data_IF_380811495238
#
_entry.id   IF_380811495238
#
_cell.length_a   1.000
_cell.length_b   1.000
_cell.length_c   1.000
_cell.angle_alpha   90.00
_cell.angle_beta   90.00
_cell.angle_gamma   90.00
#
_symmetry.space_group_name_H-M   'P 1'
#
loop_
_entity.id
_entity.type
_entity.pdbx_description
1 polymer ?
#
# COMPACT_ATOMS: atom_id res chain seq x y z
N UNK A 1 0.04 -6.79 -15.34
CA UNK A 1 0.24 -5.60 -14.52
C UNK A 1 1.18 -5.47 -13.50
N UNK A 2 2.09 -4.57 -14.00
CA UNK A 2 3.09 -4.18 -12.87
C UNK A 2 2.76 -3.21 -11.51
N UNK A 3 2.59 -3.46 -10.31
CA UNK A 3 2.59 -2.00 -9.55
C UNK A 3 3.40 -2.08 -8.40
N UNK A 4 3.98 -0.32 -8.01
CA UNK A 4 4.58 -0.16 -7.07
C UNK A 4 4.47 0.74 -5.91
N UNK A 5 3.89 1.38 -5.10
CA UNK A 5 3.89 1.87 -4.18
C UNK A 5 5.25 2.68 -3.24
N UNK A 6 5.27 3.64 -3.10
CA UNK A 6 6.06 3.78 -1.67
C UNK A 6 5.01 4.45 -1.07
N UNK A 7 4.80 4.37 0.71
CA UNK A 7 4.46 4.44 1.30
C UNK A 7 4.58 4.50 3.00
N UNK A 8 4.72 5.57 3.55
CA UNK A 8 5.45 6.32 4.51
C UNK A 8 4.54 6.25 5.92
N UNK A 9 5.08 5.00 7.09
CA UNK A 9 4.29 5.81 8.23
C UNK A 9 4.23 7.17 8.93
N UNK A 10 3.56 7.65 9.04
CA UNK A 10 3.19 8.79 9.73
C UNK A 10 3.06 8.35 11.00
N UNK A 11 4.30 8.18 11.89
CA UNK A 11 4.34 7.25 12.91
C UNK A 11 3.86 8.57 14.08
N UNK A 12 2.97 8.22 15.04
CA UNK A 12 2.32 8.85 15.90
C UNK A 12 2.67 8.38 17.13
N UNK A 13 3.39 7.28 17.61
CA UNK A 13 3.51 6.61 19.10
C UNK A 13 4.35 5.32 18.45
N UNK A 14 5.12 5.18 18.97
CA UNK A 14 5.70 3.78 18.37
C UNK A 14 5.23 2.75 19.28
N UNK A 15 4.58 2.90 20.22
CA UNK A 15 4.34 1.75 21.31
C UNK A 15 2.69 1.29 20.71
N UNK A 16 2.05 1.85 19.95
CA UNK A 16 0.73 1.69 19.30
C UNK A 16 1.56 0.62 17.81
N UNK A 17 0.34 -0.07 17.98
CA UNK A 17 -0.11 -1.40 17.01
C UNK A 17 -0.33 -1.26 15.58
N UNK A 18 -1.04 0.37 15.65
CA UNK A 18 -1.65 0.76 14.50
C UNK A 18 -0.66 2.15 13.91
N UNK A 19 -1.10 2.49 12.68
CA UNK A 19 -0.32 3.82 12.05
C UNK A 19 -0.66 4.22 11.36
N UNK A 20 -1.26 5.74 10.49
CA UNK A 20 -1.39 5.92 9.50
C UNK A 20 -0.67 6.31 8.46
N UNK A 21 -0.66 6.17 6.74
CA UNK A 21 0.35 5.98 5.74
C UNK A 21 -0.16 7.29 5.13
N UNK A 22 0.74 8.08 4.29
CA UNK A 22 0.67 8.69 3.18
C UNK A 22 1.69 8.13 1.96
N UNK A 23 1.29 8.06 0.57
CA UNK A 23 2.03 8.00 -0.18
C UNK A 23 1.67 7.65 -1.52
N UNK A 24 2.29 6.71 -2.33
CA UNK A 24 1.50 6.98 -4.14
C UNK A 24 1.83 5.73 -4.59
N UNK A 25 1.14 4.82 -5.06
CA UNK A 25 0.79 3.96 -5.61
C UNK A 25 0.67 4.37 -7.40
N UNK A 26 1.71 3.50 -8.10
CA UNK A 26 1.51 3.49 -9.50
C UNK A 26 0.98 2.30 -9.70
N UNK A 27 0.18 1.71 -11.09
CA UNK A 27 -0.24 0.72 -11.80
C UNK A 27 0.59 0.66 -13.48
N UNK A 28 1.16 -0.02 -13.80
CA UNK A 28 1.61 0.11 -15.28
C UNK A 28 0.18 0.01 -15.93
N UNK A 29 0.13 0.76 -17.68
CA UNK A 29 -0.97 0.39 -18.40
C UNK A 29 -1.41 -0.93 -18.69
N UNK A 30 -2.87 -0.86 -18.06
CA UNK A 30 -3.55 -2.07 -18.46
C UNK A 30 -4.26 -2.53 -19.13
N UNK A 31 -5.03 -2.70 -20.42
CA UNK A 31 -6.20 -2.62 -21.26
C UNK A 31 -7.60 -2.63 -20.19
N UNK A 32 -7.65 -3.63 -19.88
CA UNK A 32 -8.71 -4.31 -18.49
C UNK A 32 -8.53 -3.39 -17.27
N UNK A 33 -7.73 -3.01 -16.56
CA UNK A 33 -7.85 -2.25 -15.90
C UNK A 33 -7.74 -0.73 -15.57
N UNK A 34 -8.25 -0.21 -14.72
CA UNK A 34 -7.34 1.59 -14.81
C UNK A 34 -6.32 1.56 -14.17
N UNK A 35 -5.48 2.24 -14.99
CA UNK A 35 -3.78 2.19 -14.91
C UNK A 35 -2.98 3.38 -14.47
N UNK A 36 -2.08 3.90 -13.47
CA UNK A 36 -1.92 4.89 -13.47
C UNK A 36 -1.23 5.49 -12.04
N UNK A 37 -1.32 6.56 -11.55
CA UNK A 37 -0.54 7.12 -10.55
C UNK A 37 -1.90 7.57 -9.19
N UNK A 38 -1.76 6.98 -8.39
CA UNK A 38 -2.84 6.99 -7.04
C UNK A 38 -1.83 7.64 -5.76
N UNK A 39 -2.09 9.28 -5.86
CA UNK A 39 -1.86 9.78 -4.14
C UNK A 39 -2.79 8.54 -3.29
N UNK A 40 -2.35 8.51 -2.13
CA UNK A 40 -3.51 7.70 -1.30
C UNK A 40 -2.62 7.89 0.17
N UNK A 41 -4.08 7.82 1.07
CA UNK A 41 -3.75 7.99 2.57
C UNK A 41 -3.92 6.63 2.72
N UNK A 42 -3.79 5.68 4.55
CA UNK A 42 -4.06 4.78 4.47
C UNK A 42 -3.41 4.41 6.11
N UNK A 43 -4.67 3.33 6.23
CA UNK A 43 -4.27 2.66 8.02
C UNK A 43 -4.09 1.48 8.29
N UNK A 44 -3.00 1.47 8.70
CA UNK A 44 -2.14 -0.24 9.05
C UNK A 44 -2.45 -0.58 10.34
N UNK A 45 -2.68 -1.87 10.46
CA UNK A 45 -2.31 -2.66 11.71
C UNK A 45 -1.74 -3.24 11.70
N UNK A 46 -0.88 -3.29 12.85
CA UNK A 46 0.35 -4.40 12.74
C UNK A 46 0.01 -5.63 13.30
N UNK A 47 0.10 -6.61 12.78
CA UNK A 47 -0.08 -7.99 13.46
C UNK A 47 0.90 -8.93 14.04
N UNK A 48 2.15 -8.35 13.23
CA UNK A 48 3.59 -8.87 13.84
C UNK A 48 4.07 -7.96 13.27
N UNK A 49 4.98 -7.27 14.68
CA UNK A 49 5.37 -6.14 14.66
C UNK A 49 6.58 -6.19 16.11
N UNK A 50 7.54 -6.74 15.74
CA UNK A 50 8.43 -6.79 16.84
C UNK A 50 9.73 -6.48 16.51
N UNK A 51 10.66 -6.03 17.13
CA UNK A 51 12.60 -5.54 17.41
C UNK A 51 13.42 -5.94 16.88
N UNK A 52 13.01 -7.58 17.14
CA UNK A 52 14.09 -8.89 16.94
C UNK A 52 13.40 -9.65 15.82
N UNK A 53 12.44 -9.67 14.86
CA UNK A 53 12.27 -9.89 13.80
C UNK A 53 12.30 -8.76 12.49
N UNK A 54 13.35 -9.73 11.68
CA UNK A 54 13.66 -9.52 10.15
C UNK A 54 12.49 -9.56 9.19
N UNK A 55 10.57 -9.02 9.73
CA UNK A 55 9.66 -8.98 9.28
C UNK A 55 9.18 -8.62 10.00
N UNK A 56 7.88 -7.89 9.36
CA UNK A 56 6.72 -7.06 9.66
C UNK A 56 5.44 -8.07 8.90
N UNK A 57 4.16 -7.64 9.94
CA UNK A 57 2.97 -8.35 8.82
C UNK A 57 1.36 -7.24 9.34
N UNK A 58 1.06 -7.01 8.53
CA UNK A 58 -0.30 -6.10 8.83
C UNK A 58 -1.14 -6.23 7.92
N UNK A 59 -2.31 -6.04 8.50
CA UNK A 59 -3.36 -5.38 7.84
C UNK A 59 -3.74 -3.78 7.63
N UNK A 60 -3.89 -3.83 6.07
CA UNK A 60 -3.78 -2.68 5.99
C UNK A 60 -5.24 -2.18 4.88
N UNK A 61 -5.59 -0.93 4.90
CA UNK A 61 -6.46 -0.49 3.76
C UNK A 61 -5.92 1.07 3.60
N UNK A 62 -5.80 1.25 1.74
CA UNK A 62 -5.61 2.13 1.73
C UNK A 62 -6.72 3.34 0.66
N UNK A 63 -6.86 4.36 0.52
CA UNK A 63 -7.77 5.10 -0.14
C UNK A 63 -7.03 5.87 -0.80
N UNK A 64 -6.97 5.91 -1.96
CA UNK A 64 -6.43 7.48 -3.25
C UNK A 64 -7.52 7.58 -4.57
N UNK A 65 -6.86 8.78 -5.05
CA UNK A 65 -7.47 8.78 -6.04
C UNK A 65 -6.61 8.51 -7.41
N UNK A 66 -7.11 7.60 -8.28
CA UNK A 66 -6.00 7.38 -9.48
C UNK A 66 -6.25 8.00 -10.46
N UNK A 67 -5.60 8.78 -11.13
CA UNK A 67 -5.16 9.46 -12.22
C UNK A 67 -4.66 8.51 -13.25
N UNK A 68 -5.49 8.16 -13.98
CA UNK A 68 -5.84 6.96 -15.18
C UNK A 68 -5.09 7.46 -16.46
N UNK A 69 -3.95 7.14 -16.71
CA UNK A 69 -2.78 6.74 -17.69
C UNK A 69 -3.56 5.97 -19.36
N UNK A 70 -4.67 5.33 -19.03
CA UNK A 70 -5.27 4.74 -20.08
C UNK A 70 -6.28 5.67 -21.07
N UNK A 71 -6.50 5.78 -22.50
CA UNK A 71 -7.04 6.80 -23.05
C UNK A 71 -8.21 5.85 -22.59
N UNK A 72 -9.68 6.61 -22.16
CA UNK A 72 -11.29 6.48 -22.27
C UNK A 72 -11.08 5.61 -21.25
N UNK A 73 -10.76 5.55 -19.83
CA UNK A 73 -10.84 5.44 -18.68
C UNK A 73 -11.17 6.09 -17.72
N UNK A 74 -12.39 6.94 -17.11
CA UNK A 74 -12.15 7.88 -16.31
C UNK A 74 -11.26 7.77 -15.05
N UNK A 75 -10.31 8.60 -14.19
CA UNK A 75 -10.09 8.89 -12.82
C UNK A 75 -11.00 8.33 -11.63
N UNK A 76 -10.20 7.59 -11.13
CA UNK A 76 -11.20 6.93 -10.00
C UNK A 76 -10.69 7.25 -8.60
N UNK A 77 -11.71 6.89 -7.33
CA UNK A 77 -11.49 6.67 -6.08
C UNK A 77 -11.05 5.20 -6.28
N UNK A 78 -9.66 4.73 -5.34
CA UNK A 78 -9.85 3.22 -4.94
C UNK A 78 -9.79 3.27 -3.87
N UNK A 79 -10.04 2.00 -3.35
CA UNK A 79 -10.33 1.68 -2.03
C UNK A 79 -9.41 0.25 -1.83
N UNK A 80 -8.44 -0.08 -1.31
CA UNK A 80 -7.62 -1.35 -1.63
C UNK A 80 -7.15 -1.62 -0.44
N UNK A 81 -8.37 -2.69 0.74
CA UNK A 81 -8.09 -3.66 2.24
C UNK A 81 -7.32 -4.84 1.35
N UNK A 82 -5.41 -4.71 1.92
CA UNK A 82 -4.56 -6.16 1.99
C UNK A 82 -4.04 -6.37 3.02
N UNK A 83 -3.39 -7.44 2.65
CA UNK A 83 -2.25 -7.67 4.00
C UNK A 83 -1.02 -7.54 3.19
N UNK A 84 -0.31 -7.02 4.18
CA UNK A 84 1.24 -6.77 3.81
C UNK A 84 1.92 -7.24 4.63
N UNK A 85 3.23 -7.94 3.80
CA UNK A 85 4.23 -8.72 4.52
C UNK A 85 5.84 -7.68 4.32
N UNK A 86 6.76 -7.45 5.23
CA UNK A 86 7.71 -6.63 4.92
C UNK A 86 8.57 -7.55 5.35
N UNK A 87 10.09 -8.21 4.20
CA UNK A 87 11.05 -8.45 4.99
C UNK A 87 12.34 -7.62 5.06
N UNK A 88 13.12 -7.56 6.01
CA UNK A 88 14.38 -6.99 5.86
C UNK A 88 14.46 -5.47 5.83
N UNK A 89 13.15 -4.91 5.98
CA UNK A 89 12.63 -3.06 5.58
C UNK A 89 13.17 -3.21 4.25
N UNK A 90 13.34 -4.00 3.20
CA UNK A 90 13.11 -3.60 2.17
C UNK A 90 12.45 -4.28 1.38
N UNK A 91 12.02 -5.80 1.29
CA UNK A 91 11.32 -6.16 0.26
C UNK A 91 9.60 -6.61 1.06
N UNK A 92 8.84 -6.02 -0.09
CA UNK A 92 7.65 -6.03 0.39
C UNK A 92 6.46 -7.51 -0.74
N UNK A 93 5.48 -8.00 0.17
CA UNK A 93 4.65 -7.96 -0.30
C UNK A 93 3.00 -7.66 0.08
N UNK A 94 2.03 -7.60 -1.15
CA UNK A 94 0.86 -6.77 -0.90
C UNK A 94 -0.22 -7.91 -1.60
N UNK A 95 -0.84 -8.65 -0.88
CA UNK A 95 -2.26 -9.61 -1.11
C UNK A 95 -3.39 -8.74 -0.63
N UNK A 96 -4.10 -8.40 -1.54
CA UNK A 96 -5.64 -7.59 -1.32
C UNK A 96 -6.61 -7.39 -2.68
N UNK A 97 -7.31 -6.65 -2.42
CA UNK A 97 -8.60 -6.50 -3.41
C UNK A 97 -8.70 -4.65 -3.68
N UNK A 98 -8.62 -4.39 -4.80
CA UNK A 98 -8.68 -2.87 -5.54
C UNK A 98 -10.15 -3.07 -5.70
N UNK A 99 -10.99 -1.60 -4.55
CA UNK A 99 -12.06 -1.63 -5.56
C UNK A 99 -12.37 0.19 -5.54
N UNK A 100 -12.83 0.08 -6.97
CA UNK A 100 -12.54 1.41 -7.85
C UNK A 100 -13.99 1.77 -8.26
N UNK A 101 -14.19 3.47 -7.66
CA UNK A 101 -15.48 3.96 -7.76
C UNK A 101 -15.29 5.13 -9.12
N UNK A 102 -16.04 5.27 -9.68
CA UNK A 102 -17.53 5.23 -9.66
C UNK A 102 -17.83 3.78 -10.17
N UNK A 103 -16.97 3.08 -10.91
CA UNK A 103 -17.00 1.76 -11.75
C UNK A 103 -17.51 0.88 -11.13
N UNK A 104 -17.43 0.45 -9.30
CA UNK A 104 -18.23 -0.22 -8.76
C UNK A 104 -17.73 -1.57 -9.15
N UNK A 105 -16.14 -1.10 -9.80
CA UNK A 105 -15.55 -2.36 -10.22
C UNK A 105 -14.44 -2.95 -9.23
N UNK A 106 -14.15 -4.28 -8.73
CA UNK A 106 -12.70 -4.55 -8.24
C UNK A 106 -11.91 -5.98 -8.26
N UNK A 107 -11.04 -5.89 -8.06
CA UNK A 107 -10.07 -7.16 -8.70
C UNK A 107 -9.09 -7.27 -7.76
N UNK A 108 -8.31 -8.97 -7.52
CA UNK A 108 -7.59 -9.04 -6.35
C UNK A 108 -6.19 -8.74 -7.38
N UNK A 109 -5.34 -8.20 -6.17
CA UNK A 109 -3.95 -7.79 -6.83
C UNK A 109 -3.35 -8.86 -5.57
N UNK A 110 -2.39 -8.90 -6.61
CA UNK A 110 -0.88 -9.48 -5.67
C UNK A 110 0.30 -8.40 -6.17
N UNK A 111 1.18 -7.65 -5.28
CA UNK A 111 2.14 -6.75 -5.74
C UNK A 111 3.74 -7.08 -4.58
N UNK A 112 4.64 -7.32 -5.44
CA UNK A 112 5.62 -7.88 -4.87
C UNK A 112 6.75 -6.58 -5.20
N UNK A 113 7.31 -5.81 -4.14
CA UNK A 113 8.27 -4.97 -4.33
C UNK A 113 8.77 -4.72 -3.55
N UNK A 114 10.19 -3.80 -3.47
CA UNK A 114 11.38 -3.18 -3.33
C UNK A 114 10.56 -1.85 -2.39
N UNK A 115 10.87 -1.58 -0.54
CA UNK A 115 10.43 -0.58 -0.23
C UNK A 115 9.52 -1.09 1.27
N UNK A 116 8.83 0.26 1.39
CA UNK A 116 7.85 -0.17 2.55
C UNK A 116 8.04 0.64 3.57
N UNK A 117 9.54 0.70 4.27
CA UNK A 117 10.03 1.04 5.29
C UNK A 117 8.88 1.44 6.39
N UNK A 118 8.25 0.69 6.33
CA UNK A 118 7.23 0.00 8.02
C UNK A 118 8.32 0.16 9.19
N UNK A 119 9.22 -1.13 8.74
CA UNK A 119 9.84 -1.34 9.69
C UNK A 119 11.16 -0.75 10.20
N UNK A 120 11.74 0.61 9.67
CA UNK A 120 11.95 1.81 9.89
C UNK A 120 11.52 2.28 11.40
N UNK A 121 10.23 1.93 11.78
CA UNK A 121 9.84 2.61 12.98
C UNK A 121 11.11 1.80 14.41
N UNK A 122 11.07 0.56 14.46
CA UNK A 122 11.91 0.24 14.93
C UNK A 122 13.58 0.97 15.08
N UNK A 123 14.08 1.86 14.43
CA UNK A 123 15.37 2.31 14.15
C UNK A 123 15.21 3.44 15.04
N UNK A 124 15.64 3.17 16.02
CA UNK A 124 15.80 4.61 17.36
C UNK A 124 17.46 5.42 16.39
N UNK A 125 17.73 6.50 16.02
CA UNK A 125 18.69 6.87 16.26
C UNK A 125 19.17 7.62 17.26
N UNK A 126 20.24 7.24 18.14
CA UNK A 126 20.22 7.08 19.27
C UNK A 126 21.15 8.61 19.30
#
# INVERSE_FOLDING_TARGET
MFQAALNVPVVFDRDKNYDFTVGVDYSSKNPKQPSGLAPQVGFVRYIVDNRYKDFLVSANVHTGYLFDFNKGMDNQFRVSPHLYVEYQALFNCRIGYDYMMPLQKGYPFISIGIGGLMMFRHFSIM
#
